data_IF_486316436153
#
_entry.id   IF_486316436153
#
_cell.length_a   1.000
_cell.length_b   1.000
_cell.length_c   1.000
_cell.angle_alpha   90.00
_cell.angle_beta   90.00
_cell.angle_gamma   90.00
#
_symmetry.space_group_name_H-M   'P 1'
#
loop_
_entity.id
_entity.type
_entity.pdbx_description
1 polymer ?
#
# COMPACT_ATOMS: atom_id res chain seq x y z
N UNK A 1 -6.90 -3.71 -16.97
CA UNK A 1 -7.96 -4.16 -16.64
C UNK A 1 -8.68 -5.29 -15.28
N UNK A 2 -7.74 -5.76 -15.29
CA UNK A 2 -7.45 -6.97 -13.89
C UNK A 2 -8.19 -5.75 -12.41
N UNK A 3 -7.46 -4.75 -12.24
CA UNK A 3 -8.07 -3.74 -11.38
C UNK A 3 -9.24 -3.33 -11.13
N UNK A 4 -9.71 -3.07 -12.46
CA UNK A 4 -11.08 -2.63 -12.54
C UNK A 4 -12.04 -3.87 -12.16
N UNK A 5 -11.67 -4.41 -12.67
CA UNK A 5 -12.44 -6.06 -12.66
C UNK A 5 -12.53 -5.97 -10.95
N UNK A 6 -11.54 -5.84 -10.66
CA UNK A 6 -11.40 -6.14 -9.20
C UNK A 6 -12.05 -5.32 -7.49
N UNK A 7 -12.27 -3.86 -8.36
CA UNK A 7 -12.87 -2.57 -8.02
C UNK A 7 -13.84 -2.83 -8.35
N UNK A 8 -14.81 -3.20 -9.32
CA UNK A 8 -16.46 -3.33 -9.31
C UNK A 8 -16.42 -4.46 -8.03
N UNK A 9 -16.18 -5.84 -8.32
CA UNK A 9 -16.53 -6.70 -7.27
C UNK A 9 -16.23 -6.31 -5.72
N UNK A 10 -15.49 -5.52 -5.56
CA UNK A 10 -14.94 -4.84 -3.72
C UNK A 10 -16.48 -4.09 -4.04
N UNK A 11 -16.68 -2.77 -4.63
CA UNK A 11 -17.48 -1.87 -4.58
C UNK A 11 -19.02 -2.56 -4.71
N UNK A 12 -19.32 -3.78 -5.61
CA UNK A 12 -20.68 -4.23 -5.47
C UNK A 12 -20.90 -5.10 -4.45
N UNK A 13 -19.89 -5.33 -3.27
CA UNK A 13 -19.68 -6.00 -1.91
C UNK A 13 -19.96 -5.11 -1.30
N UNK A 14 -19.20 -4.12 -0.69
CA UNK A 14 -19.64 -3.01 -0.15
C UNK A 14 -20.54 -2.36 -0.30
N UNK A 15 -21.31 -2.23 -1.55
CA UNK A 15 -22.27 -1.71 -1.81
C UNK A 15 -23.57 -2.57 -1.27
N UNK A 16 -23.74 -3.86 -1.00
CA UNK A 16 -24.27 -4.65 -0.55
C UNK A 16 -24.28 -4.76 0.87
N UNK A 17 -23.23 -4.83 1.61
CA UNK A 17 -23.23 -4.54 3.09
C UNK A 17 -23.45 -3.10 3.16
N UNK A 18 -23.46 -1.89 3.07
CA UNK A 18 -23.80 -0.79 3.32
C UNK A 18 -25.55 -0.63 3.33
N UNK A 19 -25.90 -2.07 1.98
CA UNK A 19 -27.61 -1.29 1.82
C UNK A 19 -28.26 -2.28 3.31
N UNK A 20 -27.42 -3.45 3.77
CA UNK A 20 -28.13 -4.34 4.23
C UNK A 20 -27.62 -3.48 5.77
N UNK A 21 -26.70 -2.75 6.04
CA UNK A 21 -26.63 -2.42 7.87
C UNK A 21 -27.52 -1.26 7.97
N UNK A 22 -27.84 -0.24 6.37
CA UNK A 22 -28.71 0.98 6.45
C UNK A 22 -30.44 0.04 6.76
N UNK A 23 -30.73 -1.29 6.29
CA UNK A 23 -31.88 -1.80 6.37
C UNK A 23 -31.96 -2.16 7.85
N UNK A 24 -31.13 -2.39 8.37
CA UNK A 24 -31.10 -2.74 9.69
C UNK A 24 -31.25 -1.80 10.96
N UNK A 25 -30.40 -0.76 10.51
CA UNK A 25 -30.59 0.71 11.14
C UNK A 25 -32.14 1.27 11.08
N UNK A 26 -32.73 1.05 9.88
CA UNK A 26 -34.09 1.86 9.63
C UNK A 26 -35.30 0.72 10.86
N UNK A 27 -34.96 -1.04 10.57
CA UNK A 27 -35.58 -1.42 11.16
C UNK A 27 -35.80 -1.48 12.43
N UNK A 28 -34.26 -1.16 13.57
CA UNK A 28 -34.02 -0.73 14.72
C UNK A 28 -35.08 0.17 15.12
N UNK A 29 -35.21 1.55 14.52
CA UNK A 29 -35.91 2.78 14.65
C UNK A 29 -37.08 2.53 14.43
N UNK A 30 -37.45 1.87 13.38
CA UNK A 30 -39.17 1.25 13.56
C UNK A 30 -39.56 0.45 14.62
N UNK A 31 -38.84 -0.30 15.29
CA UNK A 31 -39.05 -1.36 16.27
C UNK A 31 -39.32 -0.28 17.17
N UNK A 32 -38.27 0.38 17.74
CA UNK A 32 -38.28 1.54 18.59
C UNK A 32 -39.58 2.38 18.33
N UNK A 33 -39.80 2.90 17.35
CA UNK A 33 -41.24 3.77 17.28
C UNK A 33 -42.60 2.68 17.51
N UNK A 34 -42.49 1.66 17.00
CA UNK A 34 -43.32 0.57 17.11
C UNK A 34 -44.11 0.32 18.56
N UNK A 35 -42.82 -0.28 19.63
CA UNK A 35 -43.25 -0.05 21.26
C UNK A 35 -43.42 0.83 22.07
N UNK A 36 -43.28 2.06 21.44
CA UNK A 36 -43.39 3.42 22.39
C UNK A 36 -45.05 3.90 21.88
N UNK A 37 -45.28 3.84 20.68
CA UNK A 37 -46.73 3.91 19.85
C UNK A 37 -47.76 2.96 20.09
N UNK A 38 -47.57 2.03 20.62
CA UNK A 38 -48.34 0.97 20.45
C UNK A 38 -48.95 0.77 19.26
N UNK A 39 -47.94 0.93 17.76
CA UNK A 39 -48.65 0.32 16.68
C UNK A 39 -48.31 -1.09 16.17
N UNK A 40 -49.62 -1.47 15.07
CA UNK A 40 -49.32 -3.04 15.07
C UNK A 40 -48.34 -3.59 14.52
N UNK A 41 -47.84 -4.75 14.75
CA UNK A 41 -46.52 -5.56 13.96
C UNK A 41 -46.67 -5.47 12.43
N UNK A 42 -45.75 -4.66 11.72
CA UNK A 42 -45.49 -4.29 10.35
C UNK A 42 -46.23 -3.16 9.69
N UNK A 43 -46.91 -2.43 10.44
CA UNK A 43 -47.46 -1.36 9.89
C UNK A 43 -46.98 -0.29 9.39
N UNK A 44 -45.75 -0.11 9.68
CA UNK A 44 -44.52 0.69 9.22
C UNK A 44 -43.49 0.10 7.96
N UNK A 45 -43.77 0.31 7.14
CA UNK A 45 -42.74 -0.01 5.98
C UNK A 45 -41.07 0.71 5.99
N UNK A 46 -40.05 0.32 5.57
CA UNK A 46 -39.25 1.07 5.23
C UNK A 46 -39.24 1.95 4.42
N UNK A 47 -40.17 2.10 3.58
CA UNK A 47 -40.27 3.12 2.99
C UNK A 47 -41.33 4.51 3.29
N UNK A 48 -41.91 4.17 4.03
CA UNK A 48 -43.15 5.01 4.66
C UNK A 48 -42.29 5.59 5.96
N UNK A 49 -41.29 5.08 6.51
CA UNK A 49 -40.70 5.35 7.76
C UNK A 49 -40.60 6.78 7.79
N UNK A 50 -40.06 7.79 6.61
CA UNK A 50 -39.73 8.73 6.35
C UNK A 50 -40.93 10.16 6.87
N UNK A 51 -42.25 9.36 6.19
CA UNK A 51 -43.34 10.04 6.12
C UNK A 51 -43.80 10.18 7.62
N UNK A 52 -43.98 8.97 8.49
CA UNK A 52 -44.49 8.65 9.47
C UNK A 52 -43.62 9.59 10.95
N UNK A 53 -42.04 9.25 10.35
CA UNK A 53 -41.52 10.73 11.29
C UNK A 53 -41.82 11.96 10.84
N UNK A 54 -42.06 12.44 10.19
CA UNK A 54 -42.31 13.72 9.86
C UNK A 54 -43.66 14.15 10.41
N UNK A 55 -44.61 13.18 10.26
CA UNK A 55 -46.19 13.25 10.90
C UNK A 55 -45.78 13.24 12.60
N UNK A 56 -45.33 12.14 13.12
CA UNK A 56 -45.00 12.05 14.58
C UNK A 56 -44.57 13.02 14.78
N UNK A 57 -43.27 13.95 14.21
CA UNK A 57 -42.61 15.00 14.74
C UNK A 57 -43.68 16.86 14.67
N UNK A 58 -44.86 16.41 13.70
CA UNK A 58 -45.38 17.42 13.94
C UNK A 58 -46.52 17.23 14.52
N UNK A 59 -46.97 16.14 15.25
CA UNK A 59 -48.40 15.29 16.38
C UNK A 59 -48.07 16.08 17.61
N UNK A 60 -46.68 14.60 18.29
CA UNK A 60 -46.03 14.66 19.57
C UNK A 60 -44.79 14.32 19.93
N UNK A 61 -43.84 15.71 19.27
CA UNK A 61 -42.26 15.92 19.16
C UNK A 61 -41.84 16.08 20.57
N UNK A 62 -42.59 15.87 21.91
CA UNK A 62 -41.89 15.13 23.35
C UNK A 62 -41.85 14.00 23.13
N UNK A 63 -43.00 12.80 23.27
CA UNK A 63 -42.74 11.41 22.95
C UNK A 63 -41.47 10.94 22.15
N UNK A 64 -41.34 11.87 20.54
CA UNK A 64 -40.40 11.47 19.87
C UNK A 64 -39.15 11.89 20.42
N UNK A 65 -38.94 12.89 21.28
CA UNK A 65 -37.59 13.33 21.88
C UNK A 65 -37.06 12.81 22.82
N UNK A 66 -37.47 11.76 23.30
CA UNK A 66 -37.62 10.83 24.58
C UNK A 66 -36.70 9.64 23.87
N UNK A 67 -37.22 9.43 22.30
CA UNK A 67 -36.60 8.20 22.11
C UNK A 67 -35.50 8.42 21.32
N UNK A 68 -34.21 7.77 21.66
CA UNK A 68 -33.15 8.01 21.17
C UNK A 68 -33.10 6.80 19.70
N UNK A 69 -33.35 7.61 18.96
CA UNK A 69 -33.41 7.53 17.38
C UNK A 69 -32.18 7.63 16.63
N UNK A 70 -31.38 6.39 15.62
CA UNK A 70 -30.18 6.33 15.14
C UNK A 70 -30.61 7.12 13.82
N UNK A 71 -29.41 7.81 13.55
CA UNK A 71 -29.14 8.57 11.95
C UNK A 71 -28.69 7.53 11.17
N UNK A 72 -29.93 7.39 10.56
CA UNK A 72 -29.62 6.11 9.42
C UNK A 72 -29.23 6.63 7.75
N UNK A 73 -28.30 7.27 7.72
CA UNK A 73 -28.18 7.81 6.42
C UNK A 73 -27.07 6.88 5.68
N UNK A 74 -27.47 6.51 4.22
CA UNK A 74 -26.54 5.09 3.33
C UNK A 74 -24.88 5.37 3.02
N UNK A 75 -25.12 7.45 2.69
CA UNK A 75 -23.75 7.84 2.55
C UNK A 75 -23.10 7.51 4.26
N UNK A 76 -22.94 7.71 5.30
CA UNK A 76 -22.51 7.30 6.85
C UNK A 76 -22.15 5.93 6.41
N UNK A 77 -22.68 4.61 5.88
CA UNK A 77 -22.68 3.57 5.89
C UNK A 77 -21.44 3.36 5.19
N UNK A 78 -21.25 3.66 3.73
CA UNK A 78 -20.33 3.86 2.53
C UNK A 78 -18.98 4.58 3.38
N UNK A 79 -19.29 5.28 3.70
CA UNK A 79 -17.88 6.20 4.41
C UNK A 79 -17.31 5.73 5.72
N UNK A 80 -17.70 4.82 5.91
CA UNK A 80 -17.45 3.80 7.51
C UNK A 80 -16.40 3.05 6.99
N UNK A 81 -16.32 2.67 5.50
CA UNK A 81 -16.11 1.34 5.34
C UNK A 81 -14.46 1.25 5.24
N UNK A 82 -14.27 0.29 5.92
CA UNK A 82 -12.26 -0.56 6.23
C UNK A 82 -11.60 -0.17 5.10
N UNK A 83 -10.64 0.24 5.32
CA UNK A 83 -9.16 0.04 4.24
C UNK A 83 -8.10 -0.82 4.40
N UNK A 84 -7.21 -1.17 3.72
CA UNK A 84 -6.22 -2.18 3.82
C UNK A 84 -6.99 -3.76 5.12
N UNK A 85 -6.20 -4.01 5.33
CA UNK A 85 -6.40 -5.73 5.58
C UNK A 85 -8.17 -5.50 6.22
N UNK A 86 -8.73 -4.74 6.68
CA UNK A 86 -10.03 -5.17 7.14
C UNK A 86 -10.90 -4.69 6.12
N UNK A 87 -10.56 -4.14 5.10
CA UNK A 87 -11.80 -5.06 3.73
C UNK A 87 -11.46 -6.26 3.63
N UNK A 88 -11.15 -7.18 3.63
CA UNK A 88 -10.98 -8.16 3.15
C UNK A 88 -11.23 -9.10 4.49
N UNK A 89 -10.85 -8.96 5.84
CA UNK A 89 -11.09 -9.99 6.75
C UNK A 89 -12.30 -9.40 7.63
N UNK A 90 -12.95 -8.16 7.74
CA UNK A 90 -14.41 -7.65 8.29
C UNK A 90 -15.31 -7.68 7.47
N UNK A 91 -15.20 -6.62 6.47
CA UNK A 91 -16.54 -5.79 5.14
C UNK A 91 -16.68 -7.47 4.87
N UNK A 92 -15.65 -8.25 3.78
CA UNK A 92 -16.05 -9.43 3.16
C UNK A 92 -16.54 -10.46 4.06
N UNK A 93 -16.25 -10.98 5.22
CA UNK A 93 -16.64 -11.80 5.72
C UNK A 93 -17.79 -11.88 6.35
N UNK A 94 -18.52 -10.97 6.97
CA UNK A 94 -19.31 -10.15 7.45
C UNK A 94 -20.55 -9.83 6.01
N UNK A 95 -20.44 -9.54 4.95
CA UNK A 95 -20.73 -9.94 3.47
C UNK A 95 -21.10 -11.09 3.39
N UNK A 96 -20.14 -12.17 3.17
CA UNK A 96 -20.49 -13.66 2.97
C UNK A 96 -21.53 -14.25 4.12
N UNK A 97 -21.72 -13.85 5.27
CA UNK A 97 -22.37 -14.43 6.33
C UNK A 97 -23.95 -14.42 5.70
N UNK A 98 -24.23 -13.14 4.82
CA UNK A 98 -25.90 -13.01 4.70
C UNK A 98 -25.93 -13.76 3.13
N UNK A 99 -24.98 -14.46 2.59
CA UNK A 99 -24.96 -14.64 1.48
C UNK A 99 -25.77 -16.72 1.49
N UNK A 100 -26.68 -16.95 1.01
CA UNK A 100 -26.79 -18.67 0.65
C UNK A 100 -25.33 -19.34 0.39
N UNK A 101 -25.96 -20.34 1.47
CA UNK A 101 -24.28 -21.67 0.96
C UNK A 101 -22.85 -20.34 1.49
N UNK A 102 -23.60 -19.68 2.41
CA UNK A 102 -21.91 -18.90 3.15
C UNK A 102 -20.86 -19.74 3.04
N UNK A 103 -20.52 -20.64 3.97
CA UNK A 103 -19.44 -21.63 3.27
C UNK A 103 -18.63 -21.97 2.86
N UNK A 104 -19.47 -22.34 1.34
CA UNK A 104 -18.96 -22.27 -0.01
C UNK A 104 -18.13 -21.25 -0.59
N UNK A 105 -18.65 -20.31 -0.14
CA UNK A 105 -18.03 -18.92 -0.39
C UNK A 105 -16.97 -18.25 0.26
N UNK A 106 -16.83 -18.48 1.30
CA UNK A 106 -15.43 -18.19 2.24
C UNK A 106 -15.13 -18.96 1.81
N UNK A 107 -14.92 -20.49 1.44
CA UNK A 107 -13.65 -21.13 0.66
C UNK A 107 -13.07 -20.33 -0.40
N UNK A 108 -13.93 -20.41 -0.73
CA UNK A 108 -13.77 -19.75 -2.69
C UNK A 108 -12.81 -18.52 -2.57
N UNK A 109 -13.00 -17.46 -1.68
CA UNK A 109 -12.87 -16.16 -1.34
C UNK A 109 -11.16 -16.20 -0.47
N UNK A 110 -11.19 -16.97 0.02
CA UNK A 110 -9.85 -17.44 0.60
C UNK A 110 -9.00 -18.02 -0.24
N UNK A 111 -9.35 -19.26 -0.80
CA UNK A 111 -8.51 -19.38 -1.67
C UNK A 111 -8.05 -18.77 -3.12
N UNK A 112 -8.86 -17.72 -2.94
CA UNK A 112 -8.52 -16.29 -4.16
C UNK A 112 -7.62 -15.71 -3.46
N UNK A 113 -7.46 -15.39 -2.26
CA UNK A 113 -6.60 -14.63 -1.66
C UNK A 113 -5.40 -15.09 -1.36
N UNK A 114 -4.98 -16.42 -0.97
CA UNK A 114 -4.28 -17.57 -0.49
C UNK A 114 -3.63 -17.50 -2.19
N UNK A 115 -4.38 -17.39 -3.06
CA UNK A 115 -3.63 -17.92 -4.75
C UNK A 115 -2.84 -16.55 -5.36
N UNK A 116 -3.51 -15.50 -4.99
CA UNK A 116 -3.03 -14.14 -5.45
C UNK A 116 -1.71 -13.77 -4.41
N UNK A 117 -1.72 -14.35 -3.18
CA UNK A 117 -0.67 -13.72 -2.27
C UNK A 117 0.18 -14.72 -2.76
N UNK A 118 0.36 -16.05 -2.90
CA UNK A 118 1.11 -17.11 -3.20
C UNK A 118 2.27 -16.62 -4.68
N UNK A 119 1.41 -16.51 -5.58
CA UNK A 119 1.64 -16.32 -6.90
C UNK A 119 2.63 -14.66 -7.19
N UNK A 120 2.79 -14.02 -6.69
CA UNK A 120 3.31 -12.20 -5.87
C UNK A 120 4.67 -12.97 -5.07
N UNK A 121 4.37 -13.94 -3.67
CA UNK A 121 5.58 -14.24 -3.05
C UNK A 121 7.18 -15.22 -4.39
N UNK A 122 6.05 -15.74 -5.32
CA UNK A 122 7.20 -16.63 -5.98
C UNK A 122 8.13 -15.54 -6.48
N UNK A 123 7.46 -14.61 -7.37
CA UNK A 123 8.36 -13.60 -7.84
C UNK A 123 9.13 -12.70 -6.83
N UNK A 124 9.01 -12.15 -5.81
CA UNK A 124 9.57 -11.88 -4.87
C UNK A 124 10.59 -12.58 -4.54
N UNK A 125 10.46 -13.87 -4.20
CA UNK A 125 11.73 -14.62 -3.77
C UNK A 125 12.60 -14.97 -4.83
N UNK A 126 12.02 -15.37 -6.21
CA UNK A 126 13.12 -14.58 -7.38
C UNK A 126 13.75 -13.35 -7.46
N UNK A 127 13.06 -12.50 -6.95
CA UNK A 127 13.90 -11.35 -7.18
C UNK A 127 15.31 -10.95 -5.41
N UNK A 128 15.05 -11.84 -4.63
CA UNK A 128 16.39 -12.08 -3.97
C UNK A 128 16.94 -12.59 -4.04
N UNK A 129 16.89 -13.93 -5.15
CA UNK A 129 17.62 -15.30 -5.25
C UNK A 129 18.66 -15.23 -6.18
N UNK A 130 17.71 -14.52 -7.52
CA UNK A 130 18.80 -13.97 -8.75
C UNK A 130 19.55 -13.01 -8.09
N UNK A 131 19.65 -11.81 -7.62
CA UNK A 131 20.92 -11.25 -7.51
C UNK A 131 21.78 -11.73 -6.22
N UNK A 132 21.39 -12.45 -5.33
CA UNK A 132 22.25 -13.07 -4.74
C UNK A 132 23.43 -14.36 -5.35
N UNK A 133 22.75 -15.26 -6.32
CA UNK A 133 23.45 -15.92 -6.77
C UNK A 133 24.39 -15.13 -7.96
N UNK A 134 24.18 -13.66 -8.48
CA UNK A 134 24.57 -13.24 -9.52
C UNK A 134 25.98 -12.87 -8.68
N UNK A 135 25.85 -12.37 -7.81
CA UNK A 135 27.00 -11.70 -6.81
C UNK A 135 28.26 -12.60 -6.77
N UNK A 136 27.73 -13.88 -6.44
CA UNK A 136 28.85 -15.13 -6.33
C UNK A 136 29.13 -14.71 -4.48
N UNK A 137 28.33 -14.54 -4.09
CA UNK A 137 28.92 -14.86 -1.98
C UNK A 137 28.71 -16.10 -1.82
N UNK A 138 28.34 -16.79 -2.07
CA UNK A 138 28.18 -18.39 -1.82
C UNK A 138 29.03 -18.85 -2.80
N UNK A 139 30.03 -20.34 -1.75
CA UNK A 139 30.46 -20.95 -2.72
C UNK A 139 29.97 -21.96 -3.94
N UNK A 140 30.48 -22.32 -5.24
CA UNK A 140 29.57 -23.07 -6.20
C UNK A 140 29.26 -24.07 -6.08
N UNK A 141 29.72 -24.79 -5.08
CA UNK A 141 29.39 -26.06 -4.35
C UNK A 141 27.77 -26.28 -3.48
N UNK A 142 27.60 -24.85 -3.28
CA UNK A 142 26.22 -25.15 -2.52
C UNK A 142 24.96 -25.00 -3.44
N UNK A 143 23.95 -25.82 -3.93
CA UNK A 143 23.06 -25.91 -4.65
C UNK A 143 22.39 -25.06 -4.04
N UNK A 144 21.01 -24.73 -5.06
CA UNK A 144 20.04 -23.94 -5.13
C UNK A 144 19.15 -23.87 -4.07
N UNK A 145 18.87 -25.15 -4.31
CA UNK A 145 17.68 -25.43 -2.74
C UNK A 145 18.16 -24.86 -1.73
N UNK A 146 19.51 -25.34 -1.39
CA UNK A 146 19.80 -25.12 0.14
C UNK A 146 19.46 -23.50 0.19
N UNK A 147 20.38 -22.66 -0.51
CA UNK A 147 20.21 -21.22 -0.72
C UNK A 147 18.79 -21.11 -0.35
N UNK A 148 17.53 -21.23 -1.32
CA UNK A 148 15.97 -20.97 -1.34
C UNK A 148 16.04 -21.26 0.09
N UNK A 149 16.00 -22.77 0.51
CA UNK A 149 15.47 -23.00 2.17
C UNK A 149 16.34 -22.16 3.33
N UNK A 150 17.42 -21.85 3.07
CA UNK A 150 18.09 -20.36 4.29
C UNK A 150 17.43 -19.25 3.88
N UNK A 151 17.11 -18.95 2.71
CA UNK A 151 16.83 -17.33 2.65
C UNK A 151 15.24 -17.62 3.62
N UNK A 152 14.46 -18.34 2.97
CA UNK A 152 13.08 -18.81 3.10
C UNK A 152 13.04 -18.63 5.04
N UNK A 153 14.02 -19.82 5.58
CA UNK A 153 14.11 -19.85 7.14
C UNK A 153 14.73 -18.51 7.23
N UNK A 154 15.56 -17.71 7.20
CA UNK A 154 15.52 -16.20 7.35
C UNK A 154 14.33 -15.77 7.50
N UNK A 155 13.61 -15.42 6.69
CA UNK A 155 12.22 -14.84 6.38
C UNK A 155 11.39 -14.90 7.30
N UNK A 156 10.98 -16.43 7.85
CA UNK A 156 10.22 -17.12 8.57
C UNK A 156 10.75 -16.70 9.78
N UNK A 157 11.93 -16.66 10.09
CA UNK A 157 12.49 -16.28 11.70
C UNK A 157 12.43 -14.52 11.82
N UNK A 158 12.14 -13.82 10.64
CA UNK A 158 12.14 -12.28 10.72
C UNK A 158 10.14 -12.28 10.31
N UNK A 159 9.93 -13.19 10.54
CA UNK A 159 8.16 -12.78 10.10
C UNK A 159 7.41 -12.88 11.39
N UNK A 160 8.59 -13.71 12.27
CA UNK A 160 8.18 -14.22 13.62
C UNK A 160 7.61 -12.65 14.43
N UNK A 161 8.57 -11.46 13.91
CA UNK A 161 7.84 -10.36 14.94
C UNK A 161 6.55 -9.66 14.45
N UNK A 162 5.75 -10.19 13.40
CA UNK A 162 4.24 -10.02 13.03
C UNK A 162 3.31 -10.83 13.53
N UNK A 163 3.84 -12.06 14.60
CA UNK A 163 2.81 -12.28 14.91
C UNK A 163 2.39 -12.13 16.36
N UNK A 164 3.77 -11.21 17.23
CA UNK A 164 3.26 -10.73 18.03
C UNK A 164 2.04 -10.36 18.33
N UNK A 165 1.05 -9.98 19.56
CA UNK A 165 -0.13 -8.88 19.73
C UNK A 165 -0.19 -7.68 19.22
N UNK A 166 0.89 -7.31 19.12
CA UNK A 166 1.04 -6.06 18.57
C UNK A 166 1.36 -5.94 17.08
N UNK A 167 1.52 -6.90 16.49
CA UNK A 167 1.82 -7.37 14.95
C UNK A 167 1.04 -6.57 14.40
N UNK A 168 0.19 -6.49 13.76
CA UNK A 168 -0.87 -5.69 13.24
C UNK A 168 -0.54 -4.67 13.29
N UNK A 169 0.18 -3.43 14.30
CA UNK A 169 0.65 -1.89 14.29
C UNK A 169 2.35 -1.90 13.57
N UNK A 170 2.84 -3.26 13.64
CA UNK A 170 4.03 -3.04 12.81
C UNK A 170 3.62 -3.21 11.42
N UNK A 171 2.96 -4.35 11.13
CA UNK A 171 2.63 -4.06 9.58
C UNK A 171 2.38 -2.81 9.36
N UNK A 172 1.80 -2.30 9.45
CA UNK A 172 0.90 -0.80 8.82
C UNK A 172 2.03 0.38 8.79
N UNK A 173 2.93 0.09 9.78
CA UNK A 173 4.46 1.17 9.81
C UNK A 173 5.28 0.48 8.28
N UNK A 174 5.43 -0.96 8.39
CA UNK A 174 5.94 -1.08 7.39
C UNK A 174 5.37 -0.70 5.71
N UNK A 175 4.17 -1.42 5.83
CA UNK A 175 3.86 -1.27 4.78
C UNK A 175 3.76 0.38 4.21
N UNK A 176 2.96 1.22 5.15
CA UNK A 176 3.06 2.51 4.82
C UNK A 176 4.25 3.53 4.44
N UNK A 177 5.36 3.50 5.26
CA UNK A 177 6.13 4.10 5.56
C UNK A 177 8.02 3.33 4.54
N UNK A 178 7.83 2.12 4.90
CA UNK A 178 9.36 1.40 4.28
C UNK A 178 9.33 0.96 2.89
N UNK A 179 7.70 0.46 2.42
CA UNK A 179 7.61 -0.15 1.19
C UNK A 179 7.54 1.04 -0.14
N UNK A 180 6.55 2.17 0.48
CA UNK A 180 6.03 3.24 -0.12
C UNK A 180 7.34 4.17 -0.87
N UNK A 181 8.13 4.38 0.07
CA UNK A 181 8.68 5.91 -0.05
C UNK A 181 10.22 4.68 -0.60
N UNK A 182 11.05 3.69 -0.29
CA UNK A 182 11.50 3.07 -1.21
C UNK A 182 11.69 2.39 -2.56
N UNK A 183 10.24 2.68 -2.78
CA UNK A 183 9.89 1.76 -4.59
C UNK A 183 9.82 3.00 -5.31
N UNK A 184 9.50 4.51 -5.06
CA UNK A 184 9.74 5.19 -5.56
C UNK A 184 11.18 5.99 -5.89
N UNK A 185 11.94 6.28 -4.70
CA UNK A 185 13.43 6.17 -4.68
C UNK A 185 14.21 4.85 -5.53
N UNK A 186 14.22 3.37 -5.64
CA UNK A 186 14.45 2.73 -6.52
C UNK A 186 14.16 3.20 -8.25
N UNK A 187 12.55 3.23 -8.11
CA UNK A 187 12.23 3.66 -9.62
C UNK A 187 12.61 5.14 -10.35
N UNK A 188 12.93 6.11 -9.53
CA UNK A 188 13.35 6.75 -10.09
C UNK A 188 14.71 6.87 -10.39
N UNK A 189 15.62 6.29 -9.46
CA UNK A 189 17.24 6.10 -9.85
C UNK A 189 17.28 5.28 -11.09
N UNK A 190 16.40 4.50 -10.91
CA UNK A 190 16.54 3.44 -12.82
C UNK A 190 16.21 3.60 -13.92
N UNK A 191 15.44 4.82 -13.52
CA UNK A 191 14.89 5.49 -14.62
C UNK A 191 15.97 6.52 -15.28
N UNK A 192 16.30 6.79 -14.00
CA UNK A 192 17.74 7.94 -14.49
C UNK A 192 18.99 7.37 -14.75
N UNK A 193 19.21 6.18 -14.36
CA UNK A 193 20.30 5.44 -14.80
C UNK A 193 19.91 4.48 -16.14
N UNK A 194 19.39 4.27 -16.17
CA UNK A 194 18.47 3.84 -18.11
C UNK A 194 18.63 4.75 -19.12
N UNK A 195 18.55 6.25 -18.90
CA UNK A 195 18.40 7.31 -19.68
C UNK A 195 18.95 8.34 -19.54
N UNK A 196 19.66 8.26 -19.05
CA UNK A 196 21.02 9.62 -18.71
C UNK A 196 22.48 9.04 -18.33
N UNK A 197 22.29 8.27 -17.73
CA UNK A 197 23.73 7.71 -17.53
C UNK A 197 24.32 6.20 -18.49
N UNK A 198 23.05 5.54 -18.96
CA UNK A 198 23.53 4.78 -19.77
C UNK A 198 23.49 5.03 -21.29
N UNK A 199 22.07 6.49 -21.01
CA UNK A 199 21.97 6.59 -22.60
C UNK A 199 20.62 6.11 -23.69
N UNK A 200 19.66 7.28 -23.64
CA UNK A 200 18.81 6.90 -24.39
C UNK A 200 19.47 6.32 -25.62
N UNK A 201 20.42 6.79 -26.65
CA UNK A 201 20.11 6.31 -28.26
C UNK A 201 20.81 4.76 -27.75
N UNK A 202 21.68 4.66 -26.90
CA UNK A 202 22.29 3.76 -27.21
C UNK A 202 21.50 2.26 -26.20
N UNK A 203 20.26 2.63 -25.69
CA UNK A 203 19.10 1.59 -25.23
C UNK A 203 18.53 1.86 -26.10
N UNK A 204 18.11 2.34 -27.15
CA UNK A 204 17.75 2.32 -28.45
C UNK A 204 17.87 1.54 -29.44
N UNK A 205 19.41 1.66 -29.65
CA UNK A 205 20.52 1.18 -30.79
C UNK A 205 19.82 -0.19 -30.22
N UNK A 206 20.05 -0.82 -28.66
CA UNK A 206 20.14 -2.36 -27.96
C UNK A 206 18.63 -2.87 -28.54
N UNK A 207 17.68 -2.22 -28.29
CA UNK A 207 16.40 -2.42 -28.36
C UNK A 207 16.29 -3.12 -29.93
N UNK A 208 16.74 -2.00 -31.16
CA UNK A 208 16.75 -2.17 -32.59
C UNK A 208 17.51 -3.33 -32.36
N UNK A 209 18.37 -4.10 -31.99
CA UNK A 209 19.40 -4.96 -31.86
C UNK A 209 18.22 -6.25 -31.40
N UNK A 210 17.75 -6.52 -30.19
CA UNK A 210 16.61 -7.57 -29.96
C UNK A 210 15.58 -7.62 -30.22
N UNK A 211 14.73 -6.77 -31.33
CA UNK A 211 13.42 -6.80 -31.66
C UNK A 211 13.62 -6.25 -33.00
N UNK A 212 14.57 -5.54 -33.78
CA UNK A 212 14.55 -5.02 -35.32
C UNK A 212 13.55 -4.13 -35.13
N UNK A 213 13.47 -3.25 -34.37
CA UNK A 213 13.03 -2.39 -34.61
C UNK A 213 13.29 -0.92 -33.48
N UNK A 214 13.47 -0.13 -34.26
CA UNK A 214 13.23 1.26 -32.78
C UNK A 214 12.29 1.78 -32.34
N UNK A 215 12.07 1.77 -31.07
CA UNK A 215 11.43 2.58 -30.16
C UNK A 215 10.58 3.67 -30.69
N UNK A 216 9.53 4.03 -31.30
CA UNK A 216 9.11 5.00 -31.66
C UNK A 216 8.91 6.33 -30.65
N UNK A 217 8.77 7.76 -31.55
CA UNK A 217 8.36 8.76 -30.33
C UNK A 217 7.87 8.86 -29.11
N UNK A 218 7.09 8.23 -28.78
CA UNK A 218 6.12 7.78 -27.73
C UNK A 218 7.13 7.73 -26.83
N UNK A 219 7.54 6.41 -26.86
CA UNK A 219 8.48 5.87 -26.04
C UNK A 219 9.55 6.51 -25.35
N UNK A 220 10.57 7.22 -26.35
CA UNK A 220 11.30 8.13 -26.12
C UNK A 220 11.06 9.44 -25.51
N UNK A 221 9.58 10.12 -25.69
CA UNK A 221 8.97 11.19 -24.95
C UNK A 221 9.03 10.73 -23.53
N UNK A 222 7.90 9.30 -23.09
CA UNK A 222 8.05 9.08 -21.96
C UNK A 222 9.14 8.43 -21.12
N UNK A 223 10.01 8.00 -21.83
CA UNK A 223 11.15 7.84 -20.62
C UNK A 223 12.25 9.12 -20.92
N UNK A 224 11.93 9.59 -21.66
CA UNK A 224 12.88 10.97 -21.51
C UNK A 224 13.09 12.19 -20.40
N UNK A 225 11.49 11.99 -20.33
CA UNK A 225 10.27 13.74 -19.85
C UNK A 225 9.60 13.24 -19.14
N UNK A 226 8.52 12.44 -19.54
CA UNK A 226 7.05 12.07 -18.82
C UNK A 226 7.49 11.19 -17.42
N UNK A 227 7.81 10.45 -17.73
CA UNK A 227 8.67 9.44 -16.61
C UNK A 227 9.24 9.67 -15.20
N UNK A 228 10.46 10.33 -15.68
CA UNK A 228 11.22 11.22 -14.49
C UNK A 228 10.63 12.67 -13.86
N UNK A 229 9.38 13.50 -14.91
CA UNK A 229 8.97 14.30 -14.48
C UNK A 229 7.77 13.80 -13.44
N UNK A 230 6.98 12.96 -13.69
CA UNK A 230 6.01 12.21 -13.25
C UNK A 230 6.50 11.37 -11.64
N UNK A 231 7.67 10.76 -11.64
CA UNK A 231 8.43 10.11 -10.38
C UNK A 231 8.62 11.46 -9.44
N UNK A 232 9.42 11.92 -10.01
CA UNK A 232 9.93 13.35 -9.44
C UNK A 232 8.93 14.01 -8.55
N UNK A 233 7.56 14.48 -9.29
CA UNK A 233 6.35 15.32 -8.51
C UNK A 233 5.66 14.57 -7.30
N UNK A 234 5.57 13.37 -7.74
CA UNK A 234 4.92 12.27 -6.64
C UNK A 234 6.06 12.03 -5.47
N UNK A 235 7.18 12.18 -5.55
CA UNK A 235 8.14 11.63 -4.89
C UNK A 235 7.93 13.33 -3.77
N UNK A 236 8.29 14.42 -4.59
CA UNK A 236 8.00 15.60 -3.64
C UNK A 236 6.79 15.91 -3.27
N UNK A 237 5.85 15.19 -3.61
CA UNK A 237 4.25 15.15 -2.86
C UNK A 237 4.28 14.33 -1.94
N UNK A 238 4.92 13.04 -1.89
CA UNK A 238 5.18 12.58 -0.84
C UNK A 238 6.00 12.47 0.85
N UNK A 239 6.88 13.65 0.31
CA UNK A 239 7.99 14.28 0.99
C UNK A 239 7.30 15.65 1.85
N UNK A 240 6.39 16.21 1.00
CA UNK A 240 5.23 17.16 1.86
C UNK A 240 4.70 16.78 2.78
N UNK A 241 3.54 15.18 2.10
CA UNK A 241 2.87 14.42 2.90
C UNK A 241 2.97 14.52 4.13
N UNK A 242 4.71 14.19 4.04
CA UNK A 242 5.48 13.05 5.24
C UNK A 242 5.46 13.92 6.62
N UNK A 243 6.03 15.95 6.04
CA UNK A 243 6.25 16.74 6.53
C UNK A 243 4.92 17.40 7.53
N UNK A 244 3.73 17.52 6.72
CA UNK A 244 2.46 17.96 6.97
C UNK A 244 1.69 16.49 8.14
N UNK A 245 2.22 15.38 7.64
CA UNK A 245 1.15 14.60 9.03
C UNK A 245 1.97 14.22 10.23
N UNK A 246 0.98 13.96 11.01
CA UNK A 246 1.53 13.75 12.73
C UNK A 246 1.37 12.63 12.31
N UNK A 247 2.40 11.23 12.02
CA UNK A 247 2.36 10.20 12.25
C UNK A 247 2.20 9.25 13.23
N UNK A 248 0.78 9.28 13.06
CA UNK A 248 -0.39 8.35 13.88
C UNK A 248 -0.91 6.69 13.63
N UNK A 249 -1.00 6.49 14.40
CA UNK A 249 -1.94 5.19 14.40
C UNK A 249 -3.08 5.13 14.95
N UNK A 250 -4.58 3.79 14.18
CA UNK A 250 -5.69 3.83 14.87
C UNK A 250 -5.45 2.45 16.21
N UNK A 251 -5.25 2.82 17.47
CA UNK A 251 -5.35 1.94 17.98
C UNK A 251 -6.90 1.26 18.36
N UNK A 252 -6.43 -0.29 18.72
CA UNK A 252 -7.51 -0.40 19.36
C UNK A 252 -7.64 -0.60 20.79
N UNK A 253 -8.98 -0.15 21.60
CA UNK A 253 -9.15 0.03 22.82
C UNK A 253 -10.80 -0.06 23.18
N UNK A 254 -11.04 -0.79 24.15
CA UNK A 254 -12.13 -1.40 23.78
C UNK A 254 -13.00 -0.39 25.31
N UNK A 255 -12.27 0.07 26.10
CA UNK A 255 -11.99 1.33 26.89
C UNK A 255 -12.03 2.78 26.93
N UNK A 256 -11.67 2.81 25.73
CA UNK A 256 -11.98 4.02 24.93
C UNK A 256 -13.43 5.40 25.07
N UNK A 257 -13.36 5.76 25.53
CA UNK A 257 -13.90 6.98 26.02
C UNK A 257 -13.33 8.33 25.86
N UNK A 258 -13.50 9.24 24.32
CA UNK A 258 -12.76 10.39 24.35
C UNK A 258 -14.07 11.50 25.07
N UNK A 259 -13.36 12.29 25.76
CA UNK A 259 -14.33 13.38 26.58
C UNK A 259 -13.53 14.23 25.72
N UNK A 260 -14.06 14.85 24.62
CA UNK A 260 -13.44 15.95 23.55
C UNK A 260 -13.52 17.10 24.33
N UNK A 261 -12.88 18.20 24.20
CA UNK A 261 -11.88 19.04 25.30
C UNK A 261 -13.25 20.29 25.52
N UNK A 262 -13.13 21.12 26.32
CA UNK A 262 -13.10 21.79 27.06
C UNK A 262 -13.69 23.34 26.01
N UNK A 263 -15.17 23.06 26.15
CA UNK A 263 -16.03 24.41 25.84
C UNK A 263 -17.07 24.75 26.72
N UNK A 264 -17.23 26.04 26.78
CA UNK A 264 -17.93 26.61 27.94
C UNK A 264 -19.56 26.67 27.87
N UNK A 265 -20.24 26.31 28.73
CA UNK A 265 -21.77 25.99 29.38
C UNK A 265 -22.86 25.84 28.73
N UNK A 266 -22.51 26.36 27.31
CA UNK A 266 -23.94 27.17 26.46
C UNK A 266 -24.32 26.69 25.34
N UNK A 267 -23.76 25.34 25.03
CA UNK A 267 -23.95 24.81 23.68
C UNK A 267 -24.19 23.16 23.71
N UNK A 268 -25.32 22.99 24.49
CA UNK A 268 -25.31 20.98 24.48
C UNK A 268 -24.84 20.40 22.69
N UNK A 269 -23.80 19.83 22.57
CA UNK A 269 -23.62 19.26 21.07
C UNK A 269 -22.16 18.07 21.81
N UNK A 270 -22.43 17.38 22.73
CA UNK A 270 -21.36 16.14 23.16
C UNK A 270 -21.64 15.51 22.42
N UNK A 271 -20.62 15.28 21.16
CA UNK A 271 -20.02 14.17 20.26
C UNK A 271 -19.08 13.18 21.35
N UNK A 272 -19.97 12.91 22.01
CA UNK A 272 -19.08 11.74 22.98
C UNK A 272 -18.31 10.64 21.74
N UNK A 273 -16.98 10.68 21.64
CA UNK A 273 -16.91 9.30 20.89
C UNK A 273 -16.61 8.40 21.95
N UNK A 274 -17.81 7.43 21.99
CA UNK A 274 -17.82 6.48 22.44
C UNK A 274 -17.28 5.25 21.48
N UNK A 275 -16.48 4.02 21.59
CA UNK A 275 -16.32 2.47 21.30
C UNK A 275 -17.62 2.82 20.35
N UNK A 276 -17.73 2.42 18.82
CA UNK A 276 -16.41 1.46 18.54
C UNK A 276 -15.28 2.52 17.55
N UNK A 277 -15.61 4.19 17.75
CA UNK A 277 -14.35 5.22 16.85
C UNK A 277 -13.02 4.25 17.48
N UNK A 278 -11.80 3.74 16.15
CA UNK A 278 -10.77 3.76 17.01
C UNK A 278 -9.94 4.89 17.02
N UNK A 279 -8.52 4.63 17.89
CA UNK A 279 -8.86 6.36 18.90
C UNK A 279 -6.91 6.12 18.17
N UNK A 280 -7.01 7.69 17.62
CA UNK A 280 -5.79 7.54 17.08
C UNK A 280 -4.62 8.13 18.14
N UNK A 281 -3.56 7.43 18.01
CA UNK A 281 -2.46 7.62 19.06
C UNK A 281 -1.30 7.99 18.01
N UNK A 282 -0.42 8.60 18.17
CA UNK A 282 0.88 9.31 18.07
C UNK A 282 2.28 8.24 17.91
N UNK A 283 2.97 7.92 17.03
CA UNK A 283 3.73 6.98 17.56
C UNK A 283 4.63 7.19 18.49
N UNK A 284 5.73 6.76 19.10
CA UNK A 284 6.83 7.05 19.86
C UNK A 284 7.59 7.68 19.14
N UNK A 285 9.28 8.23 19.73
CA UNK A 285 9.85 8.94 18.84
C UNK A 285 11.40 8.12 18.68
N UNK A 286 10.97 6.53 19.08
CA UNK A 286 11.97 5.31 18.93
C UNK A 286 11.17 5.03 17.74
N UNK A 287 10.05 4.89 17.36
CA UNK A 287 9.42 3.92 16.23
C UNK A 287 9.75 4.87 15.21
N UNK A 288 9.56 6.35 15.24
CA UNK A 288 10.03 6.97 13.73
C UNK A 288 11.51 7.42 13.90
N UNK A 289 12.24 6.95 14.66
CA UNK A 289 13.58 6.59 14.27
C UNK A 289 14.02 5.12 13.33
N UNK A 290 13.42 4.41 13.82
CA UNK A 290 13.34 3.03 13.50
C UNK A 290 12.84 3.06 11.69
N UNK A 291 11.69 4.33 11.97
CA UNK A 291 10.62 4.27 10.27
C UNK A 291 12.12 4.79 9.28
N UNK A 292 12.70 6.35 10.18
CA UNK A 292 13.47 6.81 9.33
C UNK A 292 14.78 5.78 8.60
N UNK A 293 15.53 4.59 9.63
CA UNK A 293 16.77 4.02 9.21
C UNK A 293 15.85 3.14 8.26
N UNK A 294 14.69 2.48 8.26
CA UNK A 294 13.94 1.71 7.51
C UNK A 294 13.89 2.27 5.75
N UNK A 295 13.57 3.71 6.07
CA UNK A 295 12.95 3.96 4.74
C UNK A 295 14.33 4.59 3.91
N UNK A 296 15.25 5.22 4.61
CA UNK A 296 16.61 5.88 4.38
C UNK A 296 17.50 4.88 3.73
N UNK A 297 17.78 3.90 4.85
CA UNK A 297 19.00 2.96 4.79
C UNK A 297 19.08 2.28 3.31
N UNK A 298 17.98 1.42 2.45
CA UNK A 298 18.14 1.42 1.01
C UNK A 298 18.35 1.88 0.50
N UNK A 299 17.70 3.34 0.47
CA UNK A 299 18.11 4.56 -0.50
C UNK A 299 19.71 5.06 -0.57
N UNK A 300 20.16 4.76 0.77
CA UNK A 300 21.36 5.25 1.19
C UNK A 300 22.73 4.40 0.45
N UNK A 301 22.19 3.27 -0.37
CA UNK A 301 23.24 1.40 -0.44
C UNK A 301 23.25 2.29 -1.89
N UNK A 302 22.30 2.93 -2.52
CA UNK A 302 22.55 3.12 -4.25
C UNK A 302 23.93 4.32 -3.80
N UNK A 303 23.67 5.54 -3.62
CA UNK A 303 24.84 6.55 -3.74
C UNK A 303 25.94 5.90 -2.87
N UNK A 304 25.81 4.84 -1.99
CA UNK A 304 27.13 4.62 -0.96
C UNK A 304 28.15 3.29 -2.13
N UNK A 305 27.37 2.53 -2.85
CA UNK A 305 28.09 1.54 -3.57
C UNK A 305 28.53 2.30 -5.37
N UNK A 306 27.75 3.36 -5.56
CA UNK A 306 28.33 4.60 -6.53
C UNK A 306 29.83 5.11 -6.02
N UNK A 307 29.34 5.55 -4.63
CA UNK A 307 30.85 6.11 -4.32
C UNK A 307 31.85 5.37 -4.20
N UNK A 308 31.87 4.02 -3.87
CA UNK A 308 32.71 2.76 -3.28
C UNK A 308 33.19 2.10 -4.65
N UNK A 309 32.86 2.53 -5.70
CA UNK A 309 33.02 1.89 -6.62
C UNK A 309 33.60 2.79 -7.74
N UNK A 310 33.25 4.43 -7.54
CA UNK A 310 34.17 5.30 -8.08
C UNK A 310 35.79 5.42 -8.13
N UNK A 311 36.40 4.90 -7.01
CA UNK A 311 37.61 4.85 -6.87
C UNK A 311 37.93 3.96 -8.17
N UNK A 312 37.53 2.62 -7.85
CA UNK A 312 38.05 1.27 -8.94
C UNK A 312 37.58 0.99 -10.01
N UNK A 313 36.44 2.39 -10.44
CA UNK A 313 36.66 2.73 -11.69
C UNK A 313 37.51 3.63 -12.17
N UNK A 314 37.89 4.45 -11.69
CA UNK A 314 38.59 5.67 -11.95
C UNK A 314 40.35 4.40 -11.51
N UNK A 315 40.48 4.06 -11.24
CA UNK A 315 41.86 2.84 -11.40
C UNK A 315 41.82 1.93 -12.64
N UNK A 316 40.70 1.41 -12.89
CA UNK A 316 40.50 0.80 -13.96
C UNK A 316 40.16 1.69 -15.44
N UNK A 317 39.85 2.97 -15.69
CA UNK A 317 40.23 3.73 -16.79
C UNK A 317 41.47 4.10 -16.38
N UNK A 318 42.17 4.38 -16.04
CA UNK A 318 43.25 4.62 -15.86
C UNK A 318 44.56 3.27 -16.14
N UNK A 319 43.97 2.25 -16.31
CA UNK A 319 44.86 1.00 -16.67
C UNK A 319 44.37 0.75 -18.29
N UNK A 320 43.16 0.68 -18.33
CA UNK A 320 42.73 1.05 -19.72
C UNK A 320 43.19 2.12 -20.60
N UNK A 321 43.10 3.66 -20.25
CA UNK A 321 43.79 4.32 -20.79
C UNK A 321 45.33 4.20 -21.44
N UNK A 322 46.16 3.74 -20.19
CA UNK A 322 47.29 3.43 -20.01
C UNK A 322 47.70 1.84 -21.26
N UNK A 323 47.24 1.17 -21.17
CA UNK A 323 47.16 0.15 -22.22
C UNK A 323 46.62 0.11 -23.54
N UNK A 324 45.80 1.20 -23.91
CA UNK A 324 45.36 1.92 -25.19
C UNK A 324 46.90 2.32 -25.57
N UNK A 325 46.95 3.53 -25.39
CA UNK A 325 48.44 4.09 -25.07
C UNK A 325 49.58 3.57 -25.67
N UNK A 326 50.08 1.63 -24.80
CA UNK A 326 51.03 1.18 -25.05
C UNK A 326 50.64 0.36 -26.25
N UNK A 327 49.63 -0.46 -26.53
CA UNK A 327 48.96 -0.32 -28.04
C UNK A 327 49.63 0.18 -29.48
N UNK A 328 49.28 1.51 -28.92
CA UNK A 328 49.31 2.76 -30.02
C UNK A 328 50.64 2.75 -30.48
N UNK A 329 51.22 2.58 -29.18
CA UNK A 329 52.84 2.67 -29.41
C UNK A 329 53.86 1.62 -30.33
N UNK A 330 53.30 0.45 -29.80
CA UNK A 330 53.62 -1.06 -30.86
C UNK A 330 53.16 -0.47 -31.96
N UNK A 331 52.23 -0.58 -31.90
CA UNK A 331 51.56 0.16 -33.48
C UNK A 331 52.51 1.12 -34.54
N UNK A 332 52.75 1.82 -34.01
CA UNK A 332 53.35 3.16 -34.84
C UNK A 332 55.12 2.49 -34.54
N UNK A 333 55.75 1.84 -33.52
CA UNK A 333 56.60 1.04 -33.93
C UNK A 333 56.65 -0.16 -34.99
N UNK A 334 55.73 -0.89 -35.14
CA UNK A 334 56.05 -1.72 -36.10
C UNK A 334 55.89 -0.94 -37.49
N UNK A 335 55.18 0.11 -37.94
CA UNK A 335 54.65 0.89 -38.92
C UNK A 335 56.33 1.53 -39.13
N UNK A 336 57.20 1.88 -38.74
CA UNK A 336 58.48 2.33 -38.37
C UNK A 336 59.15 1.19 -39.33
N UNK A 337 59.09 0.12 -38.68
CA UNK A 337 59.94 -0.90 -39.02
C UNK A 337 59.75 -1.78 -40.35
N UNK A 338 58.59 -1.94 -40.84
CA UNK A 338 58.22 -2.12 -42.33
C UNK A 338 58.51 -0.79 -43.20
N UNK A 339 58.75 -0.20 -43.08
CA UNK A 339 59.09 1.00 -44.04
C UNK A 339 60.72 1.56 -44.09
N UNK A 340 61.47 0.15 -43.92
CA UNK A 340 63.01 0.39 -43.59
C UNK A 340 63.66 -0.56 -43.95
#
# INVERSE_FOLDING_TARGET
MTSLYASIAVFSVLGFKAANDYGHCLDRNILSLTNEFDFPDQSISRDEYAAVLTHLNATQPERLAQLHLESCRLQDFLDKSASGTGLAFIVFTEAILHMPGAPAWAVLFFAMLFTLGLSSMFGNIEGVITPLLDMGVLPRWVPKEILTGTVCLLCFLVATCFTLQSGNYWLEIFDKYAASLNLIIFAFFEVIGVVYVYGMERFCDDIEWMTGRRPGLYWRVTWKVISPLLLLTIFVAYIIFLVWTTLSYKAWNPQYEEIGGSCPPTTFTWLRKQFPSRQEKSYPGWVQAICGLLSFLPALLVPGVAMAQLPIWRRRKQENVQQNMCLKLQDSKVSDSEVR
#
